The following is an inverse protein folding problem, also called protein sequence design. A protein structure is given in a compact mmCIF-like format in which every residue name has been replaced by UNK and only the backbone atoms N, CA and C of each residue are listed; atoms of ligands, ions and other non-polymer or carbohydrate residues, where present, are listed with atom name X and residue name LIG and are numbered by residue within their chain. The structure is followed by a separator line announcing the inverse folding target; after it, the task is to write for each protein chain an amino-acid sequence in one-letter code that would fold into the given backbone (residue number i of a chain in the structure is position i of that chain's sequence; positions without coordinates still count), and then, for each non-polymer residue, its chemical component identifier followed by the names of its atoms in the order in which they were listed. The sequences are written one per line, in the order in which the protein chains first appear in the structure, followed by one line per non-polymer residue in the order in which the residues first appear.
data_IF_733700359867
#
_entry.id   IF_733700359867
#
_cell.length_a   1.000
_cell.length_b   1.000
_cell.length_c   1.000
_cell.angle_alpha   90.00
_cell.angle_beta   90.00
_cell.angle_gamma   90.00
#
_symmetry.space_group_name_H-M   'P 1'
#
loop_
_entity.id
_entity.type
_entity.pdbx_description
1 polymer ?
#
# COMPACT_ATOMS: atom_id res chain seq x y z
N UNK A 1 19.15 -20.40 29.81
CA UNK A 1 18.54 -19.33 30.64
C UNK A 1 17.38 -18.48 29.21
N UNK A 2 16.15 -19.26 29.68
CA UNK A 2 15.12 -19.13 28.48
C UNK A 2 13.99 -18.10 29.74
N UNK A 3 14.14 -16.83 29.70
CA UNK A 3 13.22 -16.15 30.29
C UNK A 3 11.92 -15.87 29.71
N UNK A 4 10.64 -16.65 30.49
CA UNK A 4 9.45 -16.72 30.69
C UNK A 4 9.03 -15.12 30.10
N UNK A 5 8.72 -14.70 29.08
CA UNK A 5 7.58 -13.99 28.66
C UNK A 5 6.19 -13.64 28.94
N UNK A 6 6.36 -14.01 30.73
CA UNK A 6 5.13 -13.68 31.15
C UNK A 6 3.86 -12.76 30.28
N UNK A 7 2.76 -13.20 30.08
CA UNK A 7 1.44 -12.64 29.11
C UNK A 7 0.88 -12.00 30.57
N UNK A 8 1.23 -10.67 30.53
CA UNK A 8 -0.15 -9.98 31.40
C UNK A 8 -1.08 -10.21 30.95
N UNK A 9 -2.29 -10.51 31.44
CA UNK A 9 -3.66 -10.60 31.34
C UNK A 9 -4.06 -8.78 30.71
N UNK A 10 -5.29 -8.52 30.06
CA UNK A 10 -5.21 -7.27 28.92
C UNK A 10 -6.14 -6.39 29.88
N UNK A 11 -5.40 -5.24 30.59
CA UNK A 11 -6.20 -4.60 31.00
C UNK A 11 -7.29 -3.89 29.61
N UNK A 12 -8.24 -3.53 30.58
CA UNK A 12 -8.93 -3.65 29.16
C UNK A 12 -8.80 -2.68 28.19
N UNK A 13 -9.44 -3.21 27.18
CA UNK A 13 -9.98 -2.23 25.44
C UNK A 13 -10.44 -1.27 26.03
N UNK A 14 -9.59 -0.03 26.18
CA UNK A 14 -9.67 1.42 26.33
C UNK A 14 -9.51 1.74 24.99
N UNK A 15 -10.77 2.62 24.61
CA UNK A 15 -10.70 3.58 23.30
C UNK A 15 -9.77 4.74 23.16
N UNK A 16 -9.59 5.03 22.39
CA UNK A 16 -8.65 5.85 21.66
C UNK A 16 -8.95 7.17 22.64
N UNK A 17 -7.66 8.01 22.89
CA UNK A 17 -8.14 9.59 23.87
C UNK A 17 -9.00 10.18 22.95
N UNK A 18 -8.05 10.20 21.69
CA UNK A 18 -9.24 11.30 20.57
C UNK A 18 -10.77 10.53 19.91
N UNK A 19 -11.59 9.76 20.97
CA UNK A 19 -12.26 8.99 20.41
C UNK A 19 -12.64 8.98 19.13
N UNK A 20 -11.52 8.09 18.58
CA UNK A 20 -11.65 8.27 16.77
C UNK A 20 -12.35 6.17 16.55
N UNK A 21 -12.78 5.99 17.81
CA UNK A 21 -13.59 4.39 17.20
C UNK A 21 -12.31 3.18 17.27
N UNK A 22 -10.55 3.61 17.30
CA UNK A 22 -10.15 2.31 17.63
C UNK A 22 -9.92 2.40 18.80
N UNK A 23 -8.79 1.28 19.12
CA UNK A 23 -8.00 0.87 20.38
C UNK A 23 -6.56 1.47 20.59
N UNK A 24 -7.01 2.21 22.36
CA UNK A 24 -5.73 3.03 22.17
C UNK A 24 -4.59 2.26 23.19
N UNK A 25 -3.18 2.06 23.29
CA UNK A 25 -2.51 1.29 24.08
C UNK A 25 -1.96 2.13 25.36
N UNK A 26 -1.21 1.88 26.71
CA UNK A 26 -1.03 2.85 27.49
C UNK A 26 0.45 3.04 27.33
N UNK A 27 1.41 2.15 26.13
CA UNK A 27 2.41 2.75 25.55
C UNK A 27 2.47 3.81 24.78
N UNK A 28 1.15 4.13 23.84
CA UNK A 28 1.08 5.30 23.08
C UNK A 28 0.23 6.10 23.85
N UNK A 29 0.35 6.73 25.10
CA UNK A 29 -0.47 7.33 25.63
C UNK A 29 -2.26 7.12 26.22
N UNK A 30 -2.71 6.08 25.26
CA UNK A 30 -4.08 5.82 25.30
C UNK A 30 -4.82 6.11 24.14
N UNK A 31 -3.90 6.14 22.60
CA UNK A 31 -3.41 6.44 21.18
C UNK A 31 -3.84 5.43 20.47
N UNK A 32 -4.72 5.65 19.91
CA UNK A 32 -4.68 4.51 18.32
C UNK A 32 -2.86 5.14 17.85
N UNK A 33 -3.20 3.92 16.86
CA UNK A 33 -1.50 4.19 15.97
C UNK A 33 -1.39 5.61 15.07
N UNK A 34 -2.96 5.34 14.67
CA UNK A 34 -2.67 7.02 13.66
C UNK A 34 -3.07 8.18 14.21
N UNK A 35 -3.72 8.46 15.26
CA UNK A 35 -4.11 9.70 16.79
C UNK A 35 -2.38 9.22 16.92
N UNK A 36 -1.90 8.80 17.24
CA UNK A 36 -0.27 8.98 18.01
C UNK A 36 0.48 9.72 17.07
N UNK A 37 0.83 8.88 15.74
CA UNK A 37 1.40 9.38 14.95
C UNK A 37 1.09 11.02 14.58
N UNK A 38 -0.35 11.07 14.51
CA UNK A 38 -0.64 12.79 14.29
C UNK A 38 -0.04 13.70 14.62
N UNK A 39 -0.35 12.84 16.63
CA UNK A 39 0.19 13.67 18.09
C UNK A 39 2.07 13.92 17.76
N UNK A 40 2.79 12.72 17.22
CA UNK A 40 4.06 13.00 16.97
C UNK A 40 4.68 13.95 16.10
N UNK A 41 3.79 14.07 14.99
CA UNK A 41 3.90 15.19 14.07
C UNK A 41 3.81 16.48 14.58
N UNK A 42 2.54 16.56 15.36
CA UNK A 42 1.80 18.11 15.67
C UNK A 42 2.87 18.32 16.77
N UNK A 43 3.76 17.31 17.70
CA UNK A 43 4.68 18.12 18.81
C UNK A 43 6.00 18.17 17.83
N UNK A 44 6.41 17.73 16.62
CA UNK A 44 7.75 18.10 16.26
C UNK A 44 7.54 19.76 15.45
N UNK A 45 6.05 19.78 14.94
CA UNK A 45 5.62 20.90 14.63
C UNK A 45 5.91 22.02 15.57
N UNK A 46 5.18 22.04 16.23
CA UNK A 46 5.51 22.71 17.74
C UNK A 46 6.27 23.06 18.05
N UNK A 47 7.09 21.95 18.16
CA UNK A 47 9.11 22.55 18.55
C UNK A 47 9.43 23.21 17.70
N UNK A 48 9.25 23.24 16.26
CA UNK A 48 9.82 23.85 15.40
C UNK A 48 9.16 25.28 15.48
N UNK A 49 8.25 25.56 15.66
CA UNK A 49 7.53 26.78 15.78
C UNK A 49 8.02 27.39 16.91
N UNK A 50 7.88 26.81 18.03
CA UNK A 50 9.03 27.09 19.32
C UNK A 50 10.15 27.43 19.71
N UNK A 51 10.90 27.17 18.24
CA UNK A 51 12.11 27.14 17.73
C UNK A 51 12.68 28.75 17.67
N UNK A 52 11.15 29.08 16.68
CA UNK A 52 11.14 29.88 16.19
C UNK A 52 10.60 31.66 16.95
N UNK A 53 10.08 31.17 17.71
CA UNK A 53 9.28 32.18 18.63
C UNK A 53 9.99 32.43 19.85
N UNK A 54 10.79 31.75 20.00
CA UNK A 54 11.88 32.15 21.42
C UNK A 54 12.97 33.03 20.75
N UNK A 55 13.02 33.46 19.63
CA UNK A 55 14.15 34.83 19.04
C UNK A 55 13.01 35.99 18.78
N UNK A 56 11.80 36.23 19.49
CA UNK A 56 10.86 37.45 19.53
C UNK A 56 10.33 37.69 20.55
N UNK A 57 10.44 39.12 21.52
CA UNK A 57 10.07 39.50 22.58
C UNK A 57 8.47 39.99 21.28
N UNK A 58 7.22 39.66 22.58
CA UNK A 58 6.25 40.59 22.18
C UNK A 58 5.89 41.54 22.40
N UNK A 59 6.02 42.81 21.01
CA UNK A 59 5.45 44.18 20.67
C UNK A 59 4.10 43.79 20.79
N UNK A 60 3.38 44.45 21.74
CA UNK A 60 1.89 45.02 21.68
C UNK A 60 1.46 45.49 20.36
N UNK A 61 0.43 45.16 19.38
CA UNK A 61 -0.83 46.12 19.24
C UNK A 61 -1.06 45.97 17.90
N UNK A 62 -2.33 45.30 17.60
CA UNK A 62 -3.25 46.27 16.42
C UNK A 62 -5.03 46.25 16.83
N UNK A 63 -5.41 47.06 17.51
CA UNK A 63 -6.93 46.83 17.56
C UNK A 63 -8.23 46.62 16.51
N UNK A 64 -8.66 45.50 16.53
CA UNK A 64 -9.98 45.33 15.59
C UNK A 64 -10.73 46.59 15.53
N UNK A 65 -11.46 46.43 13.85
CA UNK A 65 -12.40 47.06 13.93
C UNK A 65 -12.80 46.46 12.12
N UNK A 66 -13.58 46.22 11.51
CA UNK A 66 -15.07 46.51 11.94
C UNK A 66 -16.32 45.65 10.52
N UNK A 67 -16.86 44.66 10.52
CA UNK A 67 -17.78 44.70 10.12
C UNK A 67 -18.24 44.93 8.13
N UNK A 68 -18.91 44.13 7.42
CA UNK A 68 -19.91 43.33 7.52
C UNK A 68 -20.47 42.82 5.90
N UNK A 69 -21.40 42.53 5.38
CA UNK A 69 -22.57 42.28 4.80
C UNK A 69 -21.80 41.90 2.63
N UNK A 70 -22.08 40.70 2.21
CA UNK A 70 -23.28 39.64 1.82
C UNK A 70 -22.81 38.54 0.78
N UNK A 71 -23.62 37.85 1.31
CA UNK A 71 -24.14 36.86 0.08
C UNK A 71 -24.11 36.46 -0.94
N UNK A 72 -24.05 35.12 -1.27
CA UNK A 72 -24.64 34.41 -2.74
C UNK A 72 -23.64 34.61 -3.81
N UNK A 73 -23.37 33.12 -4.77
CA UNK A 73 -23.89 32.44 -5.31
C UNK A 73 -23.04 31.66 -5.96
N UNK A 74 -23.38 30.24 -6.39
CA UNK A 74 -22.46 29.09 -7.37
C UNK A 74 -23.02 29.43 -8.69
N UNK A 75 -21.90 28.54 -9.02
CA UNK A 75 -22.44 27.46 -9.96
C UNK A 75 -21.14 26.46 -9.63
N UNK A 76 -21.25 25.17 -10.56
CA UNK A 76 -20.42 23.70 -10.45
C UNK A 76 -18.93 24.05 -11.55
N UNK A 77 -17.86 23.57 -11.77
CA UNK A 77 -17.12 23.11 -12.68
C UNK A 77 -16.74 22.14 -12.29
N UNK A 78 -17.07 20.85 -13.12
CA UNK A 78 -17.16 19.45 -13.64
C UNK A 78 -15.49 20.18 -14.35
N UNK A 79 -14.00 18.96 -13.39
CA UNK A 79 -13.03 19.28 -14.08
C UNK A 79 -12.34 17.44 -14.15
N UNK A 80 -12.37 16.79 -14.74
CA UNK A 80 -11.67 15.57 -15.32
C UNK A 80 -10.07 16.11 -15.37
N UNK A 81 -9.06 15.43 -14.71
CA UNK A 81 -8.03 15.27 -14.84
C UNK A 81 -7.51 13.89 -14.48
N UNK A 82 -7.64 13.37 -16.21
CA UNK A 82 -6.57 12.26 -16.44
C UNK A 82 -4.82 12.62 -16.85
N UNK A 83 -4.77 11.99 -16.12
CA UNK A 83 -2.88 12.36 -16.07
C UNK A 83 -2.25 10.91 -16.35
N UNK A 84 -2.20 10.63 -17.76
CA UNK A 84 -1.12 9.77 -18.21
C UNK A 84 0.11 10.33 -18.61
N UNK A 85 1.17 9.93 -17.69
CA UNK A 85 2.73 10.17 -17.56
C UNK A 85 3.16 8.86 -17.80
N UNK A 86 4.14 8.06 -18.97
CA UNK A 86 4.70 6.81 -19.43
C UNK A 86 5.94 7.19 -18.45
N UNK A 87 6.28 6.28 -17.97
CA UNK A 87 7.69 6.18 -18.13
C UNK A 87 8.92 6.88 -17.96
N UNK A 88 9.62 7.04 -16.89
CA UNK A 88 11.28 7.09 -16.59
C UNK A 88 12.10 5.95 -15.61
N UNK A 89 12.22 4.78 -15.83
CA UNK A 89 13.21 3.84 -15.27
C UNK A 89 14.16 4.69 -14.35
N UNK A 90 14.20 4.50 -13.14
CA UNK A 90 15.68 4.48 -12.61
C UNK A 90 15.37 3.81 -10.81
N UNK A 91 16.30 2.92 -10.47
CA UNK A 91 16.16 2.47 -9.06
C UNK A 91 16.32 2.86 -7.93
N UNK A 92 15.41 3.19 -7.03
CA UNK A 92 15.33 3.46 -5.97
C UNK A 92 13.63 3.40 -5.25
N UNK A 93 13.64 2.06 -4.19
CA UNK A 93 12.28 1.79 -3.31
C UNK A 93 10.93 2.16 -3.96
N UNK A 94 10.77 1.45 -4.63
CA UNK A 94 8.95 1.73 -4.72
C UNK A 94 8.40 1.57 -3.89
N UNK A 95 7.56 2.30 -3.19
CA UNK A 95 6.19 2.00 -2.51
C UNK A 95 5.69 0.78 -3.21
N UNK A 96 5.67 -0.51 -3.01
CA UNK A 96 5.19 -1.92 -3.69
C UNK A 96 3.79 -1.32 -3.41
N UNK A 97 2.78 -0.87 -4.55
CA UNK A 97 1.51 -0.74 -4.43
C UNK A 97 1.08 -1.61 -3.92
N UNK A 98 0.02 -2.19 -3.39
CA UNK A 98 -0.20 -3.36 -2.88
C UNK A 98 -1.32 -4.33 -3.83
N UNK A 99 0.02 -5.38 -4.46
CA UNK A 99 -1.06 -6.12 -4.78
C UNK A 99 -2.05 -6.71 -4.89
N UNK A 100 -3.09 -6.95 -5.88
CA UNK A 100 -4.12 -7.17 -6.33
C UNK A 100 -4.53 -7.84 -7.29
N UNK A 101 -5.83 -8.90 -7.03
CA UNK A 101 -6.22 -10.13 -8.18
C UNK A 101 -6.66 -9.25 -8.79
N UNK A 102 -6.63 -9.91 -10.65
CA UNK A 102 -6.90 -8.67 -11.76
C UNK A 102 -8.56 -9.03 -11.75
N UNK A 103 -9.22 -10.33 -11.42
CA UNK A 103 -10.18 -10.77 -11.33
C UNK A 103 -11.04 -9.88 -10.33
N UNK A 104 -10.84 -10.35 -9.09
CA UNK A 104 -11.83 -9.50 -8.24
C UNK A 104 -10.91 -8.66 -7.28
N UNK A 105 -10.14 -7.91 -7.60
CA UNK A 105 -9.66 -6.66 -7.02
C UNK A 105 -8.88 -7.15 -5.44
N UNK A 106 -9.57 -8.38 -4.77
CA UNK A 106 -9.04 -8.50 -3.62
C UNK A 106 -7.26 -8.48 -3.45
N UNK A 107 -7.00 -7.61 -2.33
CA UNK A 107 -5.58 -7.37 -1.82
C UNK A 107 -4.79 -9.19 -1.74
N UNK A 108 -4.07 -9.19 -2.32
CA UNK A 108 -3.47 -10.35 -2.29
C UNK A 108 -1.82 -10.36 -2.04
N UNK A 109 -1.40 -9.01 -2.00
CA UNK A 109 0.20 -8.92 -1.06
C UNK A 109 1.46 -9.67 -1.42
N UNK A 110 1.67 -10.56 -0.81
CA UNK A 110 2.99 -11.45 -0.90
C UNK A 110 2.71 -12.93 -1.10
N UNK A 111 1.22 -12.90 -0.80
CA UNK A 111 0.43 -14.72 -1.38
C UNK A 111 -0.15 -14.24 -2.93
N UNK A 112 0.00 -13.27 -3.73
CA UNK A 112 -0.37 -13.06 -4.87
C UNK A 112 0.73 -13.80 -5.86
N UNK A 113 -0.44 -15.05 -6.83
CA UNK A 113 0.27 -15.54 -8.28
C UNK A 113 0.23 -14.83 -9.11
N UNK A 114 1.94 -14.84 -9.67
CA UNK A 114 1.61 -14.22 -11.46
C UNK A 114 1.37 -15.35 -12.53
N UNK A 115 0.24 -14.82 -12.96
CA UNK A 115 0.44 -15.86 -13.92
C UNK A 115 1.22 -15.79 -15.28
N UNK A 116 1.45 -16.46 -16.49
CA UNK A 116 2.01 -16.22 -17.35
C UNK A 116 1.01 -15.59 -18.48
N UNK A 117 0.30 -14.84 -18.35
CA UNK A 117 -0.33 -13.94 -18.74
C UNK A 117 0.13 -12.71 -18.33
N UNK A 118 1.26 -12.50 -17.42
CA UNK A 118 2.00 -11.07 -16.96
C UNK A 118 0.80 -10.62 -15.41
N UNK A 119 -0.43 -11.02 -15.58
CA UNK A 119 -1.32 -10.58 -14.30
C UNK A 119 -1.39 -11.23 -12.90
N UNK A 120 -1.18 -10.64 -11.88
CA UNK A 120 -1.50 -11.43 -10.32
C UNK A 120 -3.28 -11.84 -10.20
N UNK A 121 -3.35 -12.55 -9.37
CA UNK A 121 -4.54 -13.43 -9.01
C UNK A 121 -4.60 -13.81 -7.48
N UNK A 122 -5.38 -13.65 -6.83
CA UNK A 122 -5.64 -14.85 -5.80
C UNK A 122 -5.65 -16.27 -5.69
N UNK A 123 -6.13 -16.84 -4.63
CA UNK A 123 -5.55 -18.47 -4.35
C UNK A 123 -6.53 -19.38 -5.56
N UNK A 124 -7.91 -18.49 -4.89
CA UNK A 124 -8.92 -18.97 -5.91
C UNK A 124 -9.10 -18.67 -7.41
N UNK A 125 -8.57 -17.43 -8.08
CA UNK A 125 -8.39 -17.23 -9.19
C UNK A 125 -6.80 -17.28 -10.30
N UNK A 126 -6.10 -17.87 -9.24
CA UNK A 126 -4.76 -18.43 -9.79
C UNK A 126 -4.91 -19.37 -11.25
N UNK A 127 -5.99 -20.30 -11.25
CA UNK A 127 -5.77 -21.29 -12.54
C UNK A 127 -6.28 -20.40 -13.75
N UNK A 128 -5.88 -21.22 -14.78
CA UNK A 128 -6.61 -20.19 -15.85
C UNK A 128 -7.48 -20.53 -16.47
N UNK A 129 -8.68 -21.21 -16.07
CA UNK A 129 -9.91 -21.34 -16.42
C UNK A 129 -11.08 -20.55 -15.45
N UNK A 130 -10.03 -20.13 -14.74
CA UNK A 130 -10.86 -19.08 -13.41
C UNK A 130 -10.75 -17.16 -14.12
N UNK A 131 -10.19 -17.86 -15.02
CA UNK A 131 -9.97 -15.55 -15.45
C UNK A 131 -9.55 -15.84 -16.68
N UNK A 132 -10.04 -17.01 -17.45
CA UNK A 132 -10.05 -16.70 -18.86
C UNK A 132 -8.62 -16.26 -19.70
N UNK A 133 -7.82 -17.09 -19.09
CA UNK A 133 -5.75 -16.41 -19.64
C UNK A 133 -5.89 -17.02 -20.99
N UNK A 134 -5.47 -15.80 -21.53
CA UNK A 134 -5.57 -15.67 -22.91
C UNK A 134 -3.94 -16.38 -23.41
N UNK A 135 -3.56 -17.00 -22.38
CA UNK A 135 -1.39 -17.74 -22.58
C UNK A 135 -1.75 -18.76 -23.99
N UNK A 136 -0.99 -19.27 -24.26
CA UNK A 136 -1.10 -20.23 -25.06
C UNK A 136 -0.17 -21.19 -24.03
N UNK A 137 -0.92 -22.28 -23.92
CA UNK A 137 0.20 -22.82 -22.96
C UNK A 137 0.68 -24.12 -23.99
N UNK A 138 -0.30 -24.72 -25.02
CA UNK A 138 -0.38 -25.83 -25.55
C UNK A 138 0.99 -25.81 -26.32
N UNK A 139 1.36 -24.23 -27.03
CA UNK A 139 2.00 -24.14 -27.91
C UNK A 139 3.71 -24.07 -27.00
N UNK A 140 3.48 -23.22 -26.23
CA UNK A 140 4.73 -23.03 -25.25
C UNK A 140 5.25 -24.25 -24.69
N UNK A 141 3.68 -25.20 -24.36
CA UNK A 141 4.67 -26.36 -23.49
C UNK A 141 4.77 -27.61 -25.21
N UNK A 142 4.98 -27.25 -25.98
CA UNK A 142 5.63 -28.17 -26.97
C UNK A 142 6.98 -27.52 -27.36
N UNK A 143 6.57 -26.33 -27.50
CA UNK A 143 8.05 -25.39 -27.57
C UNK A 143 9.34 -26.23 -26.73
N UNK A 144 8.68 -25.91 -25.29
CA UNK A 144 9.57 -26.43 -23.98
C UNK A 144 10.20 -27.70 -23.97
N UNK A 145 9.36 -28.69 -24.37
CA UNK A 145 9.60 -30.41 -24.78
C UNK A 145 10.42 -30.86 -26.14
N UNK A 146 10.03 -30.17 -26.88
CA UNK A 146 11.08 -30.10 -28.20
C UNK A 146 12.21 -29.82 -27.76
N UNK A 147 12.58 -28.83 -26.90
CA UNK A 147 14.01 -28.02 -26.31
C UNK A 147 14.38 -29.29 -25.34
N UNK A 148 13.40 -29.61 -24.55
CA UNK A 148 14.45 -30.73 -23.71
C UNK A 148 14.32 -32.12 -24.10
N UNK A 149 13.99 -32.38 -25.26
CA UNK A 149 14.15 -33.88 -25.80
C UNK A 149 14.97 -34.23 -26.03
N UNK A 150 15.93 -35.04 -25.42
CA UNK A 150 17.33 -35.30 -25.96
C UNK A 150 17.04 -36.16 -27.11
N UNK A 151 18.55 -35.54 -28.25
CA UNK A 151 18.52 -36.43 -29.53
C UNK A 151 19.22 -37.82 -29.51
N UNK A 152 18.01 -38.78 -29.80
CA UNK A 152 17.90 -40.27 -29.70
C UNK A 152 18.47 -40.50 -30.96
N UNK A 153 19.82 -40.70 -31.48
CA UNK A 153 20.29 -41.38 -32.75
C UNK A 153 20.91 -42.24 -32.48
N UNK A 154 20.07 -43.96 -33.18
CA UNK A 154 20.71 -44.86 -32.88
C UNK A 154 21.61 -45.16 -33.68
N UNK A 155 22.65 -46.10 -33.72
CA UNK A 155 23.50 -46.41 -35.22
C UNK A 155 22.48 -47.79 -35.69
N UNK A 156 22.62 -47.79 -37.01
CA UNK A 156 21.98 -48.32 -37.99
C UNK A 156 22.60 -49.86 -38.12
N UNK A 157 21.85 -50.80 -37.35
CA UNK A 157 21.89 -52.15 -37.25
C UNK A 157 22.26 -52.52 -38.63
N UNK A 158 23.67 -53.26 -39.03
CA UNK A 158 23.66 -53.67 -40.64
C UNK A 158 23.38 -55.14 -40.35
N UNK A 159 22.66 -55.80 -41.44
CA UNK A 159 21.80 -57.18 -41.60
C UNK A 159 23.00 -58.53 -41.71
N UNK A 160 22.53 -58.59 -41.10
CA UNK A 160 23.02 -60.54 -40.95
C UNK A 160 22.61 -61.21 -41.98
#
# INVERSE_FOLDING_TARGET
MAEEHRCEAPEGHRLCANNCGFFGSPATMNMCSKCYRDYCLKEHQQASIKASLSASSPSFSLSSAAESFSSLTQPEITGDVQNTVAEIATAMGTVQQPSRCSLCRKRVGLTGFKCRCGTTYCGTHRYPEKHDCTFDYRTAGREEIARANPLVKGEKLEKI
#
